data_IF_525819071011
#
_entry.id   IF_525819071011
#
_cell.length_a   1.000
_cell.length_b   1.000
_cell.length_c   1.000
_cell.angle_alpha   90.00
_cell.angle_beta   90.00
_cell.angle_gamma   90.00
#
_symmetry.space_group_name_H-M   'P 1'
#
loop_
_entity.id
_entity.type
_entity.pdbx_description
1 polymer ?
#
# COMPACT_ATOMS: atom_id res chain seq x y z
N UNK A 1 -18.18 15.88 -3.52
CA UNK A 1 -16.76 16.13 -4.32
C UNK A 1 -15.77 15.57 -3.70
N UNK A 2 -15.04 14.22 -4.23
CA UNK A 2 -14.32 13.42 -3.62
C UNK A 2 -13.21 14.27 -3.09
N UNK A 3 -12.36 13.99 -2.06
CA UNK A 3 -11.51 14.87 -1.70
C UNK A 3 -10.35 14.41 -2.60
N UNK A 4 -10.27 13.22 -2.74
CA UNK A 4 -9.01 12.54 -4.11
C UNK A 4 -9.15 13.18 -5.53
N UNK A 5 -8.04 13.30 -5.93
CA UNK A 5 -8.28 13.23 -7.87
C UNK A 5 -8.75 12.02 -8.24
N UNK A 6 -9.76 12.59 -9.67
CA UNK A 6 -9.60 11.69 -10.39
C UNK A 6 -9.07 10.39 -10.75
N UNK A 7 -7.91 11.23 -11.24
CA UNK A 7 -6.81 9.83 -11.66
C UNK A 7 -6.27 8.73 -10.09
N UNK A 8 -6.16 9.64 -9.08
CA UNK A 8 -6.04 8.75 -7.93
C UNK A 8 -7.37 6.99 -8.04
N UNK A 9 -8.48 8.28 -7.69
CA UNK A 9 -9.84 7.32 -7.35
C UNK A 9 -9.35 5.96 -8.93
N UNK A 10 -9.20 6.37 -9.86
CA UNK A 10 -8.91 5.28 -10.27
C UNK A 10 -8.02 4.03 -10.63
N UNK A 11 -7.28 5.00 -10.14
CA UNK A 11 -6.06 3.94 -9.50
C UNK A 11 -6.05 2.79 -8.15
N UNK A 12 -6.85 4.14 -7.63
CA UNK A 12 -7.53 3.45 -6.24
C UNK A 12 -8.55 2.31 -6.32
N UNK A 13 -9.59 2.37 -7.84
CA UNK A 13 -10.45 1.44 -8.34
C UNK A 13 -9.48 0.09 -9.03
N UNK A 14 -8.79 0.61 -9.82
CA UNK A 14 -7.72 -0.56 -10.32
C UNK A 14 -6.84 -1.20 -9.00
N UNK A 15 -6.65 -0.90 -7.90
CA UNK A 15 -5.72 -1.86 -7.07
C UNK A 15 -6.84 -2.68 -6.49
N UNK A 16 -7.96 -2.00 -5.35
CA UNK A 16 -8.73 -2.76 -5.00
C UNK A 16 -9.46 -3.54 -5.38
N UNK A 17 -9.29 -3.56 -7.14
CA UNK A 17 -9.69 -4.78 -7.82
C UNK A 17 -8.60 -6.00 -8.24
N UNK A 18 -7.11 -5.48 -8.09
CA UNK A 18 -6.37 -6.42 -8.90
C UNK A 18 -5.87 -7.06 -7.45
N UNK A 19 -5.72 -6.26 -6.68
CA UNK A 19 -5.36 -6.79 -5.21
C UNK A 19 -6.26 -6.98 -4.16
N UNK A 20 -7.64 -7.52 -4.51
CA UNK A 20 -8.98 -8.16 -3.97
C UNK A 20 -8.51 -9.49 -2.50
N UNK A 21 -7.57 -10.64 -4.32
CA UNK A 21 -7.44 -11.58 -3.10
C UNK A 21 -6.38 -11.23 -2.00
N UNK A 22 -5.18 -10.62 -2.30
CA UNK A 22 -4.08 -10.17 -0.85
C UNK A 22 -4.61 -9.58 0.20
N UNK A 23 -5.71 -8.44 -0.46
CA UNK A 23 -6.56 -8.09 1.05
C UNK A 23 -7.21 -8.48 1.75
N UNK A 24 -8.06 -9.61 0.91
CA UNK A 24 -8.90 -11.22 1.66
C UNK A 24 -7.82 -11.84 2.97
N UNK A 25 -7.08 -12.17 1.97
CA UNK A 25 -5.57 -13.25 2.79
C UNK A 25 -5.17 -12.48 4.02
N UNK A 26 -4.97 -10.96 3.82
CA UNK A 26 -4.19 -10.51 4.61
C UNK A 26 -5.03 -10.06 5.94
N UNK A 27 -6.70 -10.22 6.02
CA UNK A 27 -7.67 -9.74 6.74
C UNK A 27 -7.90 -11.52 7.37
N UNK A 28 -8.02 -12.30 6.52
CA UNK A 28 -7.81 -13.78 7.20
C UNK A 28 -6.87 -13.80 8.07
N UNK A 29 -5.62 -13.36 7.67
CA UNK A 29 -4.48 -13.65 8.42
C UNK A 29 -4.76 -12.65 9.79
N UNK A 30 -4.99 -11.78 10.09
CA UNK A 30 -5.43 -10.68 11.32
C UNK A 30 -6.33 -10.72 12.27
N UNK A 31 -7.65 -11.87 11.26
CA UNK A 31 -8.31 -11.93 12.35
C UNK A 31 -8.31 -13.15 13.04
N UNK A 32 -7.57 -14.23 12.40
CA UNK A 32 -7.54 -15.63 13.43
C UNK A 32 -5.99 -15.07 13.98
N UNK A 33 -5.95 -14.37 14.44
CA UNK A 33 -3.89 -14.12 15.29
C UNK A 33 -4.68 -13.02 16.13
N UNK A 34 -5.59 -12.19 16.44
CA UNK A 34 -5.86 -11.19 17.20
C UNK A 34 -4.98 -11.11 18.38
N UNK A 35 -4.58 -12.16 19.31
CA UNK A 35 -3.45 -12.05 20.24
C UNK A 35 -1.92 -12.38 19.90
N UNK A 36 -1.08 -12.61 18.80
CA UNK A 36 0.07 -13.05 18.49
C UNK A 36 0.74 -11.04 18.13
N UNK A 37 1.53 -11.22 17.72
CA UNK A 37 2.38 -9.98 17.55
C UNK A 37 2.04 -10.38 15.63
N UNK A 38 1.04 -8.98 15.56
CA UNK A 38 0.35 -9.13 14.13
C UNK A 38 1.69 -8.95 13.27
N UNK A 39 2.58 -8.04 13.72
CA UNK A 39 3.94 -7.75 12.88
C UNK A 39 4.68 -8.99 11.94
N UNK A 40 5.05 -9.62 12.78
CA UNK A 40 5.66 -11.10 12.25
C UNK A 40 4.85 -11.89 12.05
N UNK A 41 3.48 -12.08 12.31
CA UNK A 41 2.73 -13.34 11.58
C UNK A 41 2.08 -12.99 10.33
N UNK A 42 1.54 -11.82 9.99
CA UNK A 42 1.44 -12.14 8.67
C UNK A 42 2.16 -10.93 7.59
N UNK A 43 3.49 -11.10 8.24
CA UNK A 43 4.11 -10.17 7.27
C UNK A 43 4.45 -10.14 5.66
N UNK A 44 4.25 -11.94 5.25
CA UNK A 44 4.22 -12.47 4.06
C UNK A 44 2.95 -11.37 3.21
N UNK A 45 1.52 -11.37 4.02
CA UNK A 45 0.42 -11.18 3.38
C UNK A 45 0.77 -9.45 3.31
N UNK A 46 0.85 -8.95 4.55
CA UNK A 46 1.07 -7.56 4.08
C UNK A 46 2.19 -7.23 3.21
N UNK A 47 3.23 -7.58 3.08
CA UNK A 47 3.82 -7.47 1.97
C UNK A 47 3.91 -7.56 0.47
N UNK A 48 3.12 -8.75 0.12
CA UNK A 48 2.12 -8.59 -0.79
C UNK A 48 1.46 -7.59 -1.30
N UNK A 49 0.16 -7.31 -0.28
CA UNK A 49 -0.60 -5.98 -0.52
C UNK A 49 0.54 -5.09 -0.55
N UNK A 50 1.22 -4.63 0.38
CA UNK A 50 1.88 -3.18 0.15
C UNK A 50 2.86 -3.09 -0.88
N UNK A 51 3.52 -4.10 -1.67
CA UNK A 51 3.83 -4.19 -2.91
C UNK A 51 2.79 -3.71 -4.34
N UNK A 52 1.33 -3.81 -4.08
CA UNK A 52 0.63 -3.29 -5.13
C UNK A 52 0.66 -1.60 -4.79
N UNK A 53 0.85 -1.39 -3.65
CA UNK A 53 0.68 0.17 -3.36
C UNK A 53 2.00 0.31 -3.97
N UNK A 54 3.44 -0.28 -3.74
CA UNK A 54 4.34 0.35 -4.73
C UNK A 54 4.43 0.51 -5.98
N UNK A 55 3.93 -0.74 -6.83
CA UNK A 55 3.73 -1.30 -7.95
C UNK A 55 2.79 0.21 -8.58
N UNK A 56 1.56 0.48 -8.29
CA UNK A 56 0.40 1.00 -8.56
C UNK A 56 0.41 2.86 -8.77
N UNK A 57 0.82 3.09 -7.23
CA UNK A 57 1.00 4.79 -6.91
C UNK A 57 2.26 5.34 -7.03
N UNK A 58 3.13 4.34 -6.23
CA UNK A 58 4.76 4.83 -6.00
C UNK A 58 6.15 3.93 -7.08
N UNK A 59 5.22 3.60 -8.33
CA UNK A 59 6.67 2.99 -8.91
C UNK A 59 7.98 3.60 -8.99
N UNK A 60 7.83 5.11 -9.45
CA UNK A 60 8.83 5.62 -9.48
C UNK A 60 9.86 5.91 -8.74
N UNK A 61 9.37 6.21 -7.28
CA UNK A 61 9.99 6.00 -5.80
C UNK A 61 10.64 4.70 -5.70
N UNK A 62 9.88 3.78 -6.22
CA UNK A 62 10.37 2.15 -5.81
C UNK A 62 11.10 1.95 -6.72
N UNK A 63 11.12 2.17 -7.93
CA UNK A 63 12.44 1.31 -9.08
C UNK A 63 13.74 2.48 -8.39
N UNK A 64 13.74 3.85 -8.25
CA UNK A 64 14.72 4.26 -7.76
C UNK A 64 15.18 3.17 -6.63
N UNK A 65 14.46 3.11 -5.48
CA UNK A 65 15.14 2.83 -4.26
C UNK A 65 15.95 1.07 -4.61
N UNK A 66 15.35 0.33 -5.83
CA UNK A 66 15.63 -0.91 -6.33
C UNK A 66 16.67 -0.62 -6.86
N UNK A 67 16.84 0.66 -7.84
CA UNK A 67 17.94 0.64 -8.32
C UNK A 67 19.37 1.16 -7.47
N UNK A 68 19.03 1.90 -6.23
CA UNK A 68 20.00 1.94 -5.27
C UNK A 68 20.20 1.10 -4.78
N UNK A 69 19.89 0.30 -3.92
CA UNK A 69 19.95 -1.01 -3.65
C UNK A 69 20.72 -2.13 -4.15
N UNK A 70 20.34 -2.09 -5.47
CA UNK A 70 21.31 -2.74 -6.64
C UNK A 70 22.60 -2.79 -6.48
N UNK A 71 22.62 -1.43 -6.51
CA UNK A 71 24.14 -0.93 -6.70
C UNK A 71 24.99 -0.91 -5.32
N UNK A 72 23.93 -0.08 -4.30
CA UNK A 72 24.49 -0.59 -3.02
C UNK A 72 24.94 -1.66 -2.21
N UNK A 73 24.83 -2.61 -2.38
CA UNK A 73 24.79 -4.35 -1.78
C UNK A 73 24.26 -3.85 -0.47
N UNK A 74 25.05 -4.68 0.53
CA UNK A 74 25.03 -4.66 1.90
C UNK A 74 24.93 -3.09 2.58
N UNK A 75 25.52 -1.84 1.62
CA UNK A 75 25.17 -0.78 2.90
C UNK A 75 24.33 0.51 2.38
N UNK A 76 23.01 -0.45 1.53
CA UNK A 76 21.84 0.04 1.62
C UNK A 76 20.97 0.52 2.29
N UNK A 77 21.20 0.05 3.62
CA UNK A 77 20.53 1.15 4.46
C UNK A 77 20.70 2.53 4.83
N UNK A 78 21.87 2.81 4.64
CA UNK A 78 22.90 4.03 4.90
C UNK A 78 22.93 4.79 3.33
N UNK A 79 23.43 4.28 1.88
CA UNK A 79 23.77 4.77 1.19
C UNK A 79 22.53 5.47 0.51
N UNK A 80 20.74 4.74 0.51
CA UNK A 80 19.97 4.96 -0.40
C UNK A 80 18.69 5.40 0.62
N UNK A 81 19.52 6.32 2.09
CA UNK A 81 18.62 7.06 2.68
C UNK A 81 17.45 8.11 1.55
N UNK A 82 18.22 8.48 1.16
CA UNK A 82 16.97 9.59 0.47
C UNK A 82 15.85 8.76 -0.42
N UNK A 83 16.34 7.89 -1.38
CA UNK A 83 15.50 6.87 -2.16
C UNK A 83 14.33 6.76 -1.13
N UNK A 84 14.73 5.95 -0.19
CA UNK A 84 14.18 4.88 0.78
C UNK A 84 12.74 6.01 1.98
N UNK A 85 13.27 7.30 2.06
CA UNK A 85 12.91 8.44 2.44
C UNK A 85 11.78 8.48 1.11
N UNK A 86 12.17 8.90 0.06
CA UNK A 86 11.11 9.18 -0.92
C UNK A 86 9.94 7.84 -1.31
N UNK A 87 10.43 6.89 -0.87
CA UNK A 87 9.54 5.88 -1.47
C UNK A 87 8.33 6.43 0.06
N UNK A 88 9.05 5.97 1.38
CA UNK A 88 7.98 6.46 2.48
C UNK A 88 7.07 7.60 2.48
N UNK A 89 7.44 8.71 1.62
CA UNK A 89 6.81 9.85 1.78
C UNK A 89 5.65 9.34 0.80
N UNK A 90 6.09 8.62 -0.28
CA UNK A 90 4.75 8.31 -1.25
C UNK A 90 3.62 7.35 -1.19
N UNK A 91 4.40 6.37 -0.37
CA UNK A 91 3.77 5.23 0.71
C UNK A 91 2.44 5.84 1.90
N UNK A 92 2.83 6.63 2.76
CA UNK A 92 2.57 7.41 3.54
C UNK A 92 1.05 8.34 2.81
N UNK A 93 1.17 9.14 1.97
CA UNK A 93 0.64 10.15 1.49
C UNK A 93 -0.43 9.42 0.88
N UNK A 94 -0.05 8.34 0.02
CA UNK A 94 -0.64 7.00 -0.43
C UNK A 94 -1.75 6.18 0.53
N UNK A 95 -1.55 5.83 1.56
CA UNK A 95 -1.99 5.04 2.52
C UNK A 95 -3.46 5.93 3.13
N UNK A 96 -3.08 7.74 3.55
CA UNK A 96 -4.12 8.50 3.72
C UNK A 96 -5.21 8.67 2.78
N UNK A 97 -4.65 8.74 1.38
CA UNK A 97 -5.63 8.86 0.46
C UNK A 97 -6.30 7.78 0.14
N UNK A 98 -5.89 6.60 0.00
CA UNK A 98 -6.66 5.34 0.33
C UNK A 98 -7.47 5.36 1.64
N UNK A 99 -7.43 5.75 2.56
CA UNK A 99 -8.15 5.82 3.83
C UNK A 99 -9.23 6.71 3.68
N UNK A 100 -9.33 7.41 3.07
CA UNK A 100 -9.94 8.32 2.18
C UNK A 100 -10.97 8.40 0.82
N UNK A 101 -10.32 7.31 0.17
CA UNK A 101 -11.31 6.48 -0.79
C UNK A 101 -12.26 5.83 -0.48
N UNK A 102 -11.59 4.96 0.58
CA UNK A 102 -12.31 3.49 1.30
C UNK A 102 -13.49 4.23 1.80
N UNK A 103 -13.41 5.59 2.76
CA UNK A 103 -14.56 6.23 3.46
C UNK A 103 -15.75 6.50 2.75
N UNK A 104 -14.86 7.15 1.25
CA UNK A 104 -16.32 7.39 0.30
C UNK A 104 -16.86 6.35 -0.33
N UNK A 105 -16.12 5.00 -0.52
CA UNK A 105 -16.89 4.05 -0.97
C UNK A 105 -17.15 2.85 -0.38
N UNK A 106 -17.28 3.24 1.12
CA UNK A 106 -17.92 2.15 2.33
C UNK A 106 -18.45 2.79 2.63
N UNK A 107 -18.77 4.18 2.21
CA UNK A 107 -20.34 5.09 3.20
C UNK A 107 -21.44 4.33 1.87
N UNK A 108 -22.18 3.13 2.30
CA UNK A 108 -23.31 2.52 1.73
C UNK A 108 -23.56 3.67 0.65
N UNK A 109 -24.08 3.29 -0.45
CA UNK A 109 -25.10 3.95 -1.34
C UNK A 109 -26.23 4.28 -0.43
N UNK A 110 -26.97 5.04 -0.07
CA UNK A 110 -28.20 4.87 1.09
C UNK A 110 -29.27 4.33 0.58
N UNK A 111 -29.09 3.78 -1.03
CA UNK A 111 -30.18 3.32 -1.41
C UNK A 111 -29.73 1.47 -1.67
N UNK A 112 -29.08 1.23 -1.27
CA UNK A 112 -28.39 -0.25 -0.65
C UNK A 112 -29.19 -0.65 0.27
N UNK A 113 -30.36 -1.10 0.17
CA UNK A 113 -31.81 -1.79 1.05
C UNK A 113 -31.34 -1.27 2.52
#
# INVERSE_FOLDING_TARGET
>A
MSRNSKEFNQKADRFTKEYEVQKNELEQCLQSKINDDINFVCQRQKSEYLKGIALIFCKKEYDAGVACQKRAGDQWASACFKENVAFGQCTDTVLKKMYVYNLEHNKKNPNAN
#
